data_IF_668587265550
#
_entry.id   IF_668587265550
#
_cell.length_a   1.000
_cell.length_b   1.000
_cell.length_c   1.000
_cell.angle_alpha   90.00
_cell.angle_beta   90.00
_cell.angle_gamma   90.00
#
_symmetry.space_group_name_H-M   'P 1'
#
loop_
_entity.id
_entity.type
_entity.pdbx_description
1 polymer ?
#
# COMPACT_ATOMS: atom_id res chain seq x y z
N UNK A 1 -0.68 -9.21 -7.83
CA UNK A 1 -1.93 -8.92 -7.90
C UNK A 1 -2.93 -10.02 -8.18
N UNK A 2 -3.20 -10.58 -7.35
CA UNK A 2 -3.95 -10.68 -6.07
C UNK A 2 -3.78 -12.17 -5.75
N UNK A 3 -2.56 -12.41 -4.97
CA UNK A 3 -2.24 -13.52 -4.66
C UNK A 3 -2.28 -14.03 -3.02
N UNK A 4 -1.78 -15.23 -2.54
CA UNK A 4 -1.21 -15.76 -1.45
C UNK A 4 0.21 -15.18 -1.08
N UNK A 5 0.84 -14.67 -2.04
CA UNK A 5 2.08 -14.25 -2.44
C UNK A 5 2.03 -12.71 -1.16
N UNK A 6 1.49 -11.69 -2.02
CA UNK A 6 1.34 -10.70 -1.56
C UNK A 6 1.34 -10.58 -0.04
N UNK A 7 0.21 -11.45 0.50
CA UNK A 7 0.28 -11.53 2.06
C UNK A 7 1.31 -12.57 2.64
N UNK A 8 2.09 -13.25 1.73
CA UNK A 8 3.83 -13.55 2.30
C UNK A 8 4.68 -12.76 2.35
N UNK A 9 4.74 -11.93 1.19
CA UNK A 9 5.70 -11.06 1.27
C UNK A 9 5.36 -9.97 2.61
N UNK A 10 4.30 -9.72 2.33
CA UNK A 10 3.74 -8.52 3.43
C UNK A 10 3.61 -8.76 5.04
N UNK A 11 3.10 -9.88 4.98
CA UNK A 11 3.88 -10.54 6.47
C UNK A 11 5.36 -11.09 6.95
N UNK A 12 6.01 -11.95 5.46
CA UNK A 12 7.59 -11.50 6.13
C UNK A 12 7.99 -10.19 6.02
N UNK A 13 7.66 -9.31 6.13
CA UNK A 13 8.16 -7.53 5.73
C UNK A 13 7.92 -7.20 7.63
N UNK A 14 5.95 -7.66 7.84
CA UNK A 14 6.37 -7.38 9.48
C UNK A 14 6.72 -8.65 10.15
N UNK A 15 7.12 -9.44 9.89
CA UNK A 15 8.00 -10.67 10.95
C UNK A 15 9.17 -10.15 11.33
N UNK A 16 10.15 -9.52 9.75
CA UNK A 16 10.86 -8.33 10.21
C UNK A 16 10.86 -6.92 10.64
N UNK A 17 9.91 -7.06 11.35
CA UNK A 17 9.38 -5.43 12.01
C UNK A 17 9.43 -4.34 11.27
N UNK A 18 8.89 -4.49 9.57
CA UNK A 18 8.80 -3.12 8.56
C UNK A 18 7.64 -2.63 9.06
N UNK A 19 7.48 -1.87 9.15
CA UNK A 19 5.99 -0.91 8.98
C UNK A 19 5.14 -1.39 7.90
N UNK A 20 4.39 -1.63 7.51
CA UNK A 20 3.15 -1.93 6.69
C UNK A 20 2.12 -1.18 6.34
N UNK A 21 1.49 -0.44 5.97
CA UNK A 21 0.19 0.33 5.49
C UNK A 21 -0.71 -0.31 4.30
N UNK A 22 -1.66 -1.03 4.87
CA UNK A 22 -2.57 -1.75 3.74
C UNK A 22 -3.74 -1.07 3.26
N UNK A 23 -3.46 -0.65 2.33
CA UNK A 23 -4.44 -0.04 1.63
C UNK A 23 -6.31 -1.04 1.14
N UNK A 24 -6.09 -1.91 1.39
CA UNK A 24 -7.45 -2.67 1.38
C UNK A 24 -7.94 -2.90 2.47
N UNK A 25 -7.38 -2.99 3.47
CA UNK A 25 -7.06 -2.89 4.43
C UNK A 25 -8.53 -1.69 4.95
N UNK A 26 -7.41 -0.42 5.10
CA UNK A 26 -7.94 0.89 4.49
C UNK A 26 -9.11 0.79 3.97
N UNK A 27 -8.99 0.64 2.96
CA UNK A 27 -10.25 0.94 2.21
C UNK A 27 -12.12 -0.01 2.41
N UNK A 28 -11.35 -0.94 3.30
CA UNK A 28 -12.54 -1.61 4.29
C UNK A 28 -12.68 -1.01 5.12
N UNK A 29 -12.31 -0.45 5.81
CA UNK A 29 -12.11 0.22 7.51
C UNK A 29 -12.73 1.74 7.11
N UNK A 30 -12.51 2.42 5.95
CA UNK A 30 -13.00 3.63 6.23
C UNK A 30 -14.57 3.79 5.84
N UNK A 31 -15.32 2.78 4.97
CA UNK A 31 -16.81 2.45 4.48
C UNK A 31 -17.61 1.49 5.77
N UNK A 32 -17.07 1.42 7.08
CA UNK A 32 -17.76 1.21 8.35
C UNK A 32 -18.61 1.94 8.21
N UNK A 33 -19.83 1.27 8.66
CA UNK A 33 -21.16 2.33 9.20
C UNK A 33 -21.07 3.45 10.04
N UNK A 34 -21.38 4.42 9.67
CA UNK A 34 -21.32 5.86 10.26
C UNK A 34 -20.01 6.44 10.25
N UNK A 35 -19.25 5.89 9.64
CA UNK A 35 -18.16 6.89 8.68
C UNK A 35 -18.81 7.82 7.77
N UNK A 36 -18.07 9.57 7.50
CA UNK A 36 -18.18 9.66 6.25
C UNK A 36 -18.43 9.21 4.86
N UNK A 37 -17.42 8.41 4.48
CA UNK A 37 -17.75 7.67 3.51
C UNK A 37 -18.76 6.79 3.04
N UNK A 38 -18.92 5.86 3.88
CA UNK A 38 -20.38 4.98 4.24
C UNK A 38 -21.14 5.69 3.91
N UNK A 39 -21.43 7.14 4.32
CA UNK A 39 -22.91 7.75 4.35
C UNK A 39 -23.09 8.26 2.47
N UNK A 40 -21.40 8.84 2.27
CA UNK A 40 -21.44 9.03 0.33
C UNK A 40 -21.61 8.12 -0.39
N UNK A 41 -21.43 6.55 0.09
CA UNK A 41 -21.90 5.48 -0.56
C UNK A 41 -23.59 5.64 -0.54
N UNK A 42 -24.03 5.71 0.82
CA UNK A 42 -25.41 5.28 0.38
C UNK A 42 -26.25 6.47 -0.08
N UNK A 43 -25.65 7.80 0.17
CA UNK A 43 -26.00 8.61 -0.49
C UNK A 43 -26.16 8.92 -1.88
N UNK A 44 -25.10 8.38 -2.73
CA UNK A 44 -24.46 7.90 -4.15
C UNK A 44 -25.34 6.44 -4.81
N UNK A 45 -25.80 5.75 -4.17
CA UNK A 45 -26.29 4.37 -4.55
C UNK A 45 -27.58 4.19 -4.17
N UNK A 46 -27.77 4.41 -2.94
CA UNK A 46 -29.39 4.37 -2.46
C UNK A 46 -28.76 3.35 -1.58
N UNK A 47 -30.00 3.41 -0.68
CA UNK A 47 -30.52 2.12 0.05
C UNK A 47 -30.20 0.56 -0.10
N UNK A 48 -30.70 0.28 -1.47
CA UNK A 48 -29.99 -1.35 -1.65
C UNK A 48 -28.69 -1.73 -2.01
N UNK A 49 -27.73 -0.85 -1.08
CA UNK A 49 -26.45 -1.63 -1.19
C UNK A 49 -25.81 -2.06 0.14
N UNK A 50 -27.35 -1.42 1.34
CA UNK A 50 -26.80 -1.70 2.43
C UNK A 50 -27.49 -3.82 2.72
N UNK A 51 -26.69 -4.25 3.52
CA UNK A 51 -27.56 -5.28 3.91
C UNK A 51 -28.71 -5.56 4.98
N UNK A 52 -29.04 -6.25 5.63
CA UNK A 52 -29.70 -6.11 6.83
C UNK A 52 -29.73 -5.94 7.71
N UNK A 53 -28.55 -5.90 8.06
CA UNK A 53 -27.70 -5.66 9.33
C UNK A 53 -27.30 -4.18 9.21
N UNK A 54 -27.68 -3.32 8.37
CA UNK A 54 -27.12 -1.96 7.88
C UNK A 54 -26.27 -1.72 7.98
N UNK A 55 -25.06 -2.70 7.36
CA UNK A 55 -23.74 -2.91 6.40
C UNK A 55 -23.65 -2.73 5.62
N UNK A 56 -22.82 -2.58 4.44
CA UNK A 56 -22.77 -2.31 2.55
C UNK A 56 -22.79 -3.88 2.58
N UNK A 57 -23.72 -4.11 1.58
CA UNK A 57 -24.23 -5.72 0.69
C UNK A 57 -22.57 -5.35 -0.12
N UNK A 58 -21.34 -5.95 -0.29
CA UNK A 58 -20.47 -5.71 -0.61
C UNK A 58 -20.12 -6.34 -1.91
N UNK A 59 -20.82 -7.52 -2.04
CA UNK A 59 -21.10 -8.32 -3.65
C UNK A 59 -22.37 -7.57 -3.99
N UNK A 60 -23.19 -7.19 -3.79
CA UNK A 60 -24.03 -5.78 -4.12
C UNK A 60 -23.63 -5.03 -5.09
N UNK A 61 -22.69 -4.38 -4.27
CA UNK A 61 -22.07 -3.20 -4.41
C UNK A 61 -20.80 -2.78 -5.77
N UNK A 62 -20.25 -4.48 -5.07
CA UNK A 62 -19.62 -4.59 -6.61
C UNK A 62 -19.69 -5.18 -7.64
N UNK A 63 -20.89 -5.99 -7.60
CA UNK A 63 -21.67 -6.09 -9.01
C UNK A 63 -21.53 -5.30 -9.79
N UNK A 64 -22.29 -3.75 -8.90
CA UNK A 64 -23.10 -2.76 -9.67
C UNK A 64 -21.49 -1.87 -10.30
N UNK A 65 -20.60 -2.00 -9.29
CA UNK A 65 -19.29 -0.99 -10.00
C UNK A 65 -18.71 -1.52 -10.85
N UNK A 66 -18.45 -3.35 -11.00
CA UNK A 66 -17.77 -3.72 -11.98
C UNK A 66 -18.54 -3.68 -13.54
N UNK A 67 -20.09 -3.62 -13.29
CA UNK A 67 -21.11 -3.71 -14.30
C UNK A 67 -20.72 -1.97 -14.93
N UNK A 68 -20.63 -1.13 -14.51
CA UNK A 68 -20.65 0.33 -14.79
C UNK A 68 -19.64 1.31 -14.38
N UNK A 69 -18.92 1.96 -15.54
CA UNK A 69 -17.35 2.79 -15.38
C UNK A 69 -17.99 3.66 -14.37
N UNK A 70 -19.44 4.24 -14.69
CA UNK A 70 -20.00 5.49 -14.01
C UNK A 70 -20.04 5.21 -12.38
N UNK A 71 -20.53 4.33 -11.84
CA UNK A 71 -20.95 3.90 -11.02
C UNK A 71 -19.57 3.71 -10.49
N UNK A 72 -18.42 3.16 -10.66
CA UNK A 72 -16.82 2.97 -10.64
C UNK A 72 -16.31 4.43 -10.37
N UNK A 73 -16.58 5.54 -11.11
CA UNK A 73 -16.00 6.62 -10.82
C UNK A 73 -16.79 7.22 -9.39
N UNK A 74 -17.83 7.23 -9.88
CA UNK A 74 -18.59 7.36 -8.42
C UNK A 74 -18.11 7.13 -7.11
N UNK A 75 -18.20 5.73 -6.65
CA UNK A 75 -17.44 4.99 -5.73
C UNK A 75 -16.04 5.44 -5.25
N UNK A 76 -15.26 5.49 -6.56
CA UNK A 76 -13.67 5.64 -6.28
C UNK A 76 -14.01 7.38 -5.28
N UNK A 77 -14.52 8.48 -6.30
CA UNK A 77 -15.16 9.71 -5.78
C UNK A 77 -15.06 10.16 -4.33
N UNK A 78 -16.26 8.73 -3.81
CA UNK A 78 -16.92 8.99 -2.89
C UNK A 78 -15.55 8.29 -1.89
N UNK A 79 -14.76 7.25 -1.82
CA UNK A 79 -14.05 6.77 -1.03
C UNK A 79 -12.54 7.15 -0.94
N UNK A 80 -11.64 8.06 -2.13
CA UNK A 80 -10.53 7.83 -2.43
C UNK A 80 -9.97 9.06 -1.08
N UNK A 81 -10.68 10.46 -1.13
CA UNK A 81 -10.25 11.21 -0.15
C UNK A 81 -9.94 10.23 1.32
N UNK A 82 -10.71 9.39 1.55
CA UNK A 82 -10.41 9.45 3.33
C UNK A 82 -9.73 8.03 2.99
N UNK A 83 -9.42 7.24 1.91
CA UNK A 83 -8.88 6.11 1.69
C UNK A 83 -7.54 6.85 2.00
N UNK A 84 -6.97 7.78 1.20
CA UNK A 84 -6.13 8.24 1.07
C UNK A 84 -4.85 8.89 2.39
N UNK A 85 -6.48 9.89 3.15
CA UNK A 85 -6.17 10.42 4.41
C UNK A 85 -5.87 9.60 5.31
N UNK A 86 -6.42 7.92 5.49
CA UNK A 86 -5.92 6.97 6.60
C UNK A 86 -5.01 6.70 5.85
N UNK A 87 -4.52 6.57 5.04
CA UNK A 87 -2.88 5.88 4.51
C UNK A 87 -1.84 7.09 5.36
N UNK A 88 -2.21 8.31 4.61
CA UNK A 88 -1.30 8.95 4.94
C UNK A 88 -0.83 9.48 6.58
N UNK A 89 -2.11 9.30 7.35
CA UNK A 89 -2.36 9.42 8.57
C UNK A 89 -1.39 8.05 9.56
N UNK A 90 -1.54 6.84 8.99
CA UNK A 90 -1.05 5.40 9.53
C UNK A 90 0.78 5.72 9.47
N UNK A 91 0.88 6.53 7.59
CA UNK A 91 2.51 6.35 7.14
C UNK A 91 2.68 7.58 8.15
N UNK A 92 2.15 8.40 8.70
CA UNK A 92 2.76 9.86 9.68
C UNK A 92 3.07 8.62 10.80
N UNK A 93 1.91 7.98 11.35
CA UNK A 93 2.29 7.42 12.85
C UNK A 93 3.39 6.29 12.99
N UNK A 94 3.77 6.01 11.66
CA UNK A 94 4.66 5.20 12.18
C UNK A 94 6.06 5.59 11.96
N UNK A 95 6.41 6.79 11.19
CA UNK A 95 7.23 7.81 11.32
C UNK A 95 7.76 8.60 12.45
N UNK A 96 6.62 8.60 13.59
CA UNK A 96 6.46 8.90 14.72
C UNK A 96 7.41 8.09 16.08
N UNK A 97 6.80 7.01 15.10
CA UNK A 97 7.27 5.67 15.77
C UNK A 97 8.86 5.29 15.48
N UNK A 98 9.37 5.96 15.28
CA UNK A 98 11.09 6.01 14.65
C UNK A 98 10.90 4.62 13.58
N UNK A 99 10.05 4.42 13.07
CA UNK A 99 10.16 3.53 11.61
C UNK A 99 10.35 4.38 10.73
N UNK A 100 11.42 3.74 10.08
CA UNK A 100 12.80 4.45 9.07
C UNK A 100 12.23 3.85 7.27
N UNK A 101 11.37 2.84 7.77
CA UNK A 101 11.22 2.66 6.22
C UNK A 101 9.28 2.22 6.46
N UNK A 102 8.60 2.96 5.76
CA UNK A 102 6.83 2.44 5.39
C UNK A 102 6.83 1.77 4.33
N UNK A 103 6.11 0.68 4.15
CA UNK A 103 5.82 -0.11 3.01
C UNK A 103 4.62 0.11 2.93
N UNK A 104 3.92 0.70 1.57
CA UNK A 104 2.62 1.10 1.13
C UNK A 104 2.12 -0.76 0.24
N UNK A 105 1.61 -1.43 0.98
CA UNK A 105 0.76 -2.56 0.34
C UNK A 105 -0.20 -2.06 -0.10
N UNK A 106 -0.34 -1.96 -1.65
CA UNK A 106 -1.46 -1.26 -2.21
C UNK A 106 -1.74 -1.87 -3.74
N UNK A 107 -2.71 -2.64 -4.54
CA UNK A 107 -2.58 -3.07 -5.76
C UNK A 107 -2.34 -1.93 -7.01
N UNK A 108 -3.36 -0.87 -6.71
CA UNK A 108 -3.42 0.24 -7.68
C UNK A 108 -2.68 1.00 -7.34
N UNK A 109 -1.17 0.60 -7.30
CA UNK A 109 0.04 1.52 -6.94
C UNK A 109 0.08 2.96 -8.05
N UNK A 110 -0.07 2.30 -9.25
CA UNK A 110 0.24 3.35 -10.65
C UNK A 110 -0.54 4.28 -10.79
N UNK A 111 -2.09 3.37 -11.14
CA UNK A 111 -3.74 3.45 -11.37
C UNK A 111 -4.36 4.91 -10.10
N UNK A 112 -3.61 4.62 -8.85
CA UNK A 112 -4.31 5.68 -7.91
C UNK A 112 -2.95 7.08 -7.82
N UNK A 113 -1.76 6.94 -8.55
CA UNK A 113 -0.87 8.21 -8.72
C UNK A 113 -0.13 7.79 -7.45
N UNK A 114 -0.24 7.09 -6.74
CA UNK A 114 0.71 7.07 -5.37
C UNK A 114 2.14 6.81 -5.71
N UNK A 115 2.13 5.67 -7.13
CA UNK A 115 3.48 5.34 -7.52
C UNK A 115 4.49 6.70 -7.20
N UNK A 116 4.08 8.14 -7.37
CA UNK A 116 4.82 9.79 -7.10
C UNK A 116 5.40 10.07 -6.13
N UNK A 117 4.94 9.19 -4.87
CA UNK A 117 5.29 9.85 -3.63
C UNK A 117 5.66 8.64 -3.28
N UNK A 118 6.65 7.76 -3.91
CA UNK A 118 7.35 6.60 -3.00
C UNK A 118 9.13 6.40 -3.82
N UNK A 119 10.04 6.12 -2.99
CA UNK A 119 11.37 5.94 -3.25
C UNK A 119 11.99 4.77 -3.84
N UNK A 120 10.84 3.77 -3.52
CA UNK A 120 11.49 2.35 -4.31
C UNK A 120 9.85 1.55 -4.13
N UNK A 121 9.62 1.47 -5.70
CA UNK A 121 8.75 0.25 -6.25
C UNK A 121 8.95 -0.99 -6.46
N UNK A 122 8.54 -1.68 -5.28
CA UNK A 122 8.59 -3.27 -5.56
C UNK A 122 7.55 -3.78 -6.04
N UNK A 123 7.64 -5.01 -7.22
CA UNK A 123 6.85 -6.26 -7.94
C UNK A 123 7.02 -7.00 -7.88
N UNK A 124 5.78 -7.72 -7.11
CA UNK A 124 6.11 -8.77 -6.87
C UNK A 124 5.20 -9.71 -8.12
N UNK A 125 5.74 -10.07 -8.89
CA UNK A 125 6.17 -10.24 -10.67
C UNK A 125 5.48 -12.20 -10.44
N UNK A 126 4.48 -12.72 -11.24
CA UNK A 126 4.06 -13.42 -11.85
C UNK A 126 3.66 -13.35 -13.42
N UNK A 127 3.91 -14.42 -14.45
CA UNK A 127 3.29 -14.38 -15.67
C UNK A 127 1.85 -14.39 -15.68
N UNK A 128 1.52 -13.72 -16.80
CA UNK A 128 0.00 -13.18 -16.97
C UNK A 128 -0.60 -14.82 -17.22
N UNK A 129 -0.55 -15.87 -17.56
CA UNK A 129 -1.55 -17.20 -17.37
C UNK A 129 -1.18 -17.68 -16.22
N UNK A 130 0.51 -17.51 -15.60
CA UNK A 130 -0.32 -17.99 -13.92
C UNK A 130 -0.99 -16.92 -12.79
N UNK A 131 -0.70 -16.25 -13.77
CA UNK A 131 -1.57 -14.69 -12.54
C UNK A 131 -3.45 -15.04 -12.33
N UNK A 132 -3.79 -15.72 -13.87
CA UNK A 132 -5.23 -15.64 -14.10
C UNK A 132 -5.38 -17.21 -13.80
N UNK A 133 -4.11 -18.30 -13.27
CA UNK A 133 -5.03 -19.43 -12.98
C UNK A 133 -4.34 -19.09 -11.29
N UNK A 134 -3.59 -18.71 -10.92
CA UNK A 134 -4.04 -18.20 -9.23
C UNK A 134 -4.82 -17.77 -9.08
N UNK A 135 -5.78 -16.72 -9.44
CA UNK A 135 -6.91 -16.00 -9.38
C UNK A 135 -8.12 -16.58 -9.50
N UNK A 136 -8.33 -17.82 -10.81
CA UNK A 136 -9.15 -18.50 -10.74
C UNK A 136 -9.70 -19.48 -9.41
N UNK A 137 -8.34 -20.40 -9.17
CA UNK A 137 -8.27 -21.11 -7.88
C UNK A 137 -8.30 -20.75 -6.39
N UNK A 138 -8.21 -18.91 -6.20
CA UNK A 138 -8.57 -18.68 -4.82
C UNK A 138 -10.08 -18.17 -5.11
N UNK A 139 -10.24 -17.66 -5.97
CA UNK A 139 -11.55 -16.58 -5.89
C UNK A 139 -13.11 -17.26 -6.26
N UNK A 140 -12.77 -18.98 -6.94
CA UNK A 140 -13.39 -19.36 -7.11
C UNK A 140 -14.57 -19.33 -8.48
N UNK A 141 -13.89 -18.20 -9.26
CA UNK A 141 -14.48 -17.50 -10.18
C UNK A 141 -14.21 -17.73 -11.77
N UNK A 142 -15.23 -17.79 -12.67
CA UNK A 142 -15.19 -17.80 -14.02
C UNK A 142 -14.05 -17.41 -14.70
N UNK A 143 -12.91 -17.93 -15.56
CA UNK A 143 -12.28 -17.97 -16.20
C UNK A 143 -11.95 -15.94 -17.30
N UNK A 144 -13.37 -15.74 -17.44
CA UNK A 144 -13.77 -14.39 -18.29
C UNK A 144 -13.74 -13.90 -17.09
N UNK A 145 -14.32 -13.94 -15.74
CA UNK A 145 -14.60 -12.61 -14.76
C UNK A 145 -12.70 -12.49 -14.24
N UNK A 146 -11.99 -13.38 -14.10
CA UNK A 146 -10.79 -13.44 -14.08
C UNK A 146 -10.13 -12.89 -14.91
N UNK A 147 -10.05 -12.70 -16.37
CA UNK A 147 -9.27 -11.69 -17.45
C UNK A 147 -9.83 -10.45 -16.97
N UNK A 148 -11.67 -10.00 -16.70
CA UNK A 148 -12.02 -8.56 -16.49
C UNK A 148 -11.12 -8.07 -15.57
N UNK A 149 -10.97 -8.60 -14.32
CA UNK A 149 -10.42 -8.16 -13.54
C UNK A 149 -9.00 -7.75 -13.49
N UNK A 150 -8.21 -8.68 -14.01
CA UNK A 150 -6.75 -8.00 -14.81
C UNK A 150 -6.40 -7.13 -15.24
N UNK A 151 -7.54 -7.21 -16.62
CA UNK A 151 -7.66 -6.42 -17.55
C UNK A 151 -8.02 -4.43 -16.78
N UNK A 152 -8.54 -4.40 -16.07
CA UNK A 152 -9.31 -3.66 -15.24
C UNK A 152 -7.86 -3.00 -14.59
N UNK A 153 -6.70 -3.51 -14.50
CA UNK A 153 -5.38 -3.17 -13.98
C UNK A 153 -4.61 -2.45 -14.66
N UNK A 154 -3.73 -1.86 -14.35
CA UNK A 154 -2.16 -1.62 -15.62
C UNK A 154 -1.49 -3.85 -15.66
N UNK A 155 -1.49 -3.89 -16.77
CA UNK A 155 -0.73 -5.01 -17.17
C UNK A 155 0.61 -5.12 -16.59
N UNK A 156 1.13 -6.18 -15.69
CA UNK A 156 2.00 -7.27 -15.24
C UNK A 156 3.32 -6.37 -15.78
N UNK A 157 3.27 -7.02 -16.89
CA UNK A 157 4.67 -6.52 -18.04
C UNK A 157 4.86 -4.80 -17.28
N UNK A 158 3.89 -4.47 -17.36
CA UNK A 158 4.30 -2.34 -17.63
C UNK A 158 4.68 -2.67 -16.11
N UNK A 159 3.99 -2.86 -15.39
CA UNK A 159 4.03 -2.66 -13.49
C UNK A 159 5.84 -2.92 -13.42
N UNK A 160 6.31 -4.39 -14.01
CA UNK A 160 7.59 -4.92 -13.77
C UNK A 160 8.37 -3.60 -14.38
N UNK A 161 8.30 -3.09 -15.90
CA UNK A 161 8.96 -2.39 -16.33
C UNK A 161 9.42 -0.82 -15.39
N UNK A 162 8.49 -0.50 -14.66
CA UNK A 162 8.44 0.27 -13.71
C UNK A 162 8.89 0.18 -12.46
N UNK A 163 9.20 -0.36 -12.16
CA UNK A 163 9.76 -0.92 -10.77
C UNK A 163 11.19 -0.61 -10.66
N UNK A 164 11.24 -0.59 -9.42
CA UNK A 164 12.79 -0.73 -9.09
C UNK A 164 13.46 -2.10 -8.45
N UNK A 165 12.60 -2.89 -8.03
CA UNK A 165 13.09 -3.94 -7.58
C UNK A 165 11.72 -5.07 -7.68
N UNK A 166 12.44 -5.78 -8.83
CA UNK A 166 11.58 -7.14 -9.08
C UNK A 166 11.10 -8.54 -8.26
N UNK A 167 10.30 -9.21 -7.37
CA UNK A 167 10.07 -10.00 -6.99
C UNK A 167 9.23 -10.89 -7.51
N UNK A 168 10.17 -12.14 -8.38
CA UNK A 168 9.52 -12.98 -9.15
C UNK A 168 9.19 -14.21 -7.96
N UNK A 169 7.46 -14.24 -7.99
CA UNK A 169 6.87 -15.17 -7.50
C UNK A 169 6.16 -16.82 -8.30
N UNK A 170 7.08 -16.52 -9.63
CA UNK A 170 6.51 -18.06 -10.62
C UNK A 170 7.12 -19.30 -9.80
N UNK A 171 7.87 -19.15 -8.89
CA UNK A 171 8.85 -20.78 -8.48
C UNK A 171 7.79 -20.95 -6.90
N UNK A 172 9.00 -21.20 -6.34
CA UNK A 172 8.14 -22.15 -4.63
C UNK A 172 8.41 -20.55 -4.21
N UNK A 173 7.22 -20.72 -2.61
CA UNK A 173 7.22 -20.21 -1.90
C UNK A 173 8.08 -20.10 -1.30
N UNK A 174 9.33 -20.56 -0.90
CA UNK A 174 10.87 -20.87 -0.45
C UNK A 174 12.12 -19.84 -1.35
N UNK A 175 11.69 -19.82 -2.74
CA UNK A 175 12.09 -18.70 -3.44
C UNK A 175 11.84 -17.38 -3.27
N UNK A 176 10.88 -17.53 -2.88
CA UNK A 176 10.09 -15.91 -2.55
C UNK A 176 10.42 -15.87 -1.63
N UNK A 177 10.75 -16.77 -0.13
CA UNK A 177 10.98 -16.22 1.02
C UNK A 177 12.31 -15.24 0.86
N UNK A 178 13.21 -16.08 0.42
CA UNK A 178 14.85 -15.70 -0.04
C UNK A 178 14.82 -14.45 -0.79
N UNK A 179 14.13 -14.42 -1.43
CA UNK A 179 13.93 -12.52 -2.78
C UNK A 179 13.56 -11.50 -0.91
N UNK A 180 12.67 -11.81 -0.80
CA UNK A 180 12.09 -10.45 0.09
C UNK A 180 12.97 -10.96 1.85
N UNK A 181 14.60 -11.60 2.02
CA UNK A 181 15.17 -11.92 2.74
C UNK A 181 16.16 -10.44 2.18
N UNK A 182 16.67 -10.60 1.30
CA UNK A 182 17.52 -9.95 0.34
C UNK A 182 16.82 -8.52 0.11
N UNK A 183 15.42 -8.05 -0.29
CA UNK A 183 15.29 -7.11 -0.62
C UNK A 183 15.24 -6.35 1.02
N UNK A 184 15.23 -6.62 2.41
CA UNK A 184 14.67 -6.45 3.41
C UNK A 184 16.14 -5.97 4.21
N UNK A 185 17.21 -6.73 3.81
CA UNK A 185 18.82 -6.57 3.47
C UNK A 185 19.16 -5.66 2.90
N UNK A 186 19.21 -5.34 1.69
CA UNK A 186 19.33 -4.14 1.15
C UNK A 186 19.20 -2.99 1.01
N UNK A 187 17.67 -2.96 0.68
CA UNK A 187 16.84 -1.69 0.56
C UNK A 187 16.20 -1.20 2.16
N UNK A 188 15.70 -2.37 2.91
CA UNK A 188 14.72 -1.64 3.56
C UNK A 188 15.27 -1.73 5.24
N UNK A 189 17.02 -2.30 4.98
CA UNK A 189 17.86 -1.74 6.53
C UNK A 189 18.89 -0.95 6.13
N UNK A 190 18.10 0.41 6.75
CA UNK A 190 19.06 1.65 6.79
C UNK A 190 19.69 1.64 8.05
N UNK A 191 21.02 1.72 7.53
CA UNK A 191 21.96 2.04 8.84
C UNK A 191 22.40 2.94 9.86
N UNK A 192 22.84 2.24 10.58
CA UNK A 192 22.55 3.13 12.26
C UNK A 192 23.06 4.88 12.33
N UNK A 193 24.20 4.46 11.28
CA UNK A 193 24.75 6.01 10.98
C UNK A 193 24.54 7.28 10.09
N UNK A 194 23.83 7.02 9.27
CA UNK A 194 23.00 8.23 8.76
C UNK A 194 21.69 8.53 9.22
N UNK A 195 21.19 8.04 10.26
CA UNK A 195 19.95 7.73 10.79
C UNK A 195 20.19 8.39 12.24
N UNK A 196 20.79 8.33 12.86
CA UNK A 196 21.41 9.23 14.26
C UNK A 196 21.56 10.27 14.24
N UNK A 197 22.41 10.48 12.63
CA UNK A 197 22.46 12.27 12.03
C UNK A 197 21.73 13.29 11.92
N UNK A 198 20.37 12.00 11.11
CA UNK A 198 19.48 12.91 10.96
C UNK A 198 18.46 13.78 11.93
N UNK A 199 17.80 12.17 13.06
CA UNK A 199 17.26 12.90 14.03
C UNK A 199 18.01 13.57 15.18
N UNK A 200 19.23 13.57 15.33
CA UNK A 200 20.16 14.80 16.17
C UNK A 200 19.69 15.54 15.48
N UNK A 201 20.23 16.27 13.97
CA UNK A 201 19.76 17.43 13.07
C UNK A 201 17.92 18.00 13.33
N UNK A 202 17.41 17.25 13.45
CA UNK A 202 16.03 17.48 13.50
C UNK A 202 15.39 17.42 14.84
N UNK A 203 15.91 16.95 15.70
CA UNK A 203 15.12 17.27 17.15
C UNK A 203 15.96 18.11 18.42
N UNK A 204 17.12 18.12 17.63
CA UNK A 204 18.46 19.30 18.62
C UNK A 204 18.65 20.26 17.77
N UNK A 205 18.13 21.36 16.96
CA UNK A 205 19.19 22.01 15.82
C UNK A 205 19.66 23.29 17.40
N UNK A 206 19.04 23.21 18.45
CA UNK A 206 19.48 23.85 19.76
C UNK A 206 20.59 23.97 20.01
N UNK A 207 21.26 22.12 20.29
CA UNK A 207 22.58 21.79 20.74
C UNK A 207 23.49 22.77 19.52
N UNK A 208 22.85 22.01 17.92
CA UNK A 208 24.36 22.52 17.21
C UNK A 208 23.93 24.10 17.04
N UNK A 209 23.35 25.40 17.18
CA UNK A 209 23.63 26.60 17.53
C UNK A 209 23.90 26.77 19.05
N UNK A 210 24.22 26.00 19.93
CA UNK A 210 24.70 26.35 20.78
C UNK A 210 26.22 25.87 20.87
N UNK A 211 26.73 24.94 20.30
CA UNK A 211 27.81 24.35 19.97
C UNK A 211 28.53 25.39 18.90
N UNK A 212 27.91 25.81 18.06
CA UNK A 212 28.43 27.19 17.10
C UNK A 212 28.47 28.30 17.49
N UNK A 213 27.54 28.93 18.61
CA UNK A 213 28.05 29.92 19.45
C UNK A 213 29.24 30.01 19.94
N UNK A 214 29.12 28.71 20.84
CA UNK A 214 30.25 28.18 21.57
C UNK A 214 31.53 28.40 21.14
N UNK A 215 32.20 27.73 19.85
CA UNK A 215 32.93 27.72 19.30
C UNK A 215 33.63 29.09 18.55
N UNK A 216 32.49 29.66 18.08
CA UNK A 216 32.95 31.26 17.60
C UNK A 216 32.72 32.04 18.82
N UNK A 217 32.50 31.92 19.82
CA UNK A 217 33.62 32.92 21.39
C UNK A 217 34.80 32.23 21.62
N UNK A 218 34.85 30.81 21.41
CA UNK A 218 35.99 30.61 21.93
C UNK A 218 37.56 30.90 20.76
N UNK A 219 36.92 30.74 18.78
CA UNK A 219 37.62 31.26 18.20
C UNK A 219 38.57 32.85 17.86
N UNK A 220 37.51 33.83 18.32
CA UNK A 220 37.78 35.36 18.85
C UNK A 220 38.68 35.63 20.00
N UNK A 221 38.80 35.00 20.63
CA UNK A 221 39.66 35.17 22.09
C UNK A 221 41.32 34.79 21.33
#
# INVERSE_FOLDING_TARGET
>A
MYSRSHSTVTRQLREADVAVVDADEIARAVVAPGLPAFRRIVAAFGPDVLAPDGTLDRKALAARVFADPAARATINKATHPYIRLEMLRQMLSHFLCAKRVVVLDTPLLFESGIANYVNLIVVVYVSPPVQKQRLIARDLIEPLAAQQRIDSQMNIEKKKQLANVVIDNEGSLADTRVRVDLLIEQHLSPGLFPTAVAWTLLFWPGLFAYSGLSLFKWLKL
#
